data_IF_199389930899
#
_entry.id   IF_199389930899
#
_cell.length_a   1.000
_cell.length_b   1.000
_cell.length_c   1.000
_cell.angle_alpha   90.00
_cell.angle_beta   90.00
_cell.angle_gamma   90.00
#
_symmetry.space_group_name_H-M   'P 1'
#
loop_
_entity.id
_entity.type
_entity.pdbx_description
1 polymer ?
#
# COMPACT_ATOMS: atom_id res chain seq x y z
N UNK A 1 -14.85 4.93 -3.06
CA UNK A 1 -13.79 4.58 -2.33
C UNK A 1 -12.57 3.55 -2.12
N UNK A 2 -11.80 3.21 -1.99
CA UNK A 2 -11.08 2.21 -2.45
C UNK A 2 -10.57 1.08 -1.15
N UNK A 3 -10.74 0.04 -1.97
CA UNK A 3 -11.10 -1.54 -0.27
C UNK A 3 -9.50 -1.83 -0.43
N UNK A 4 -8.60 -1.24 0.83
CA UNK A 4 -7.05 -1.14 0.84
C UNK A 4 -6.99 -2.74 1.21
N UNK A 5 -6.12 -3.32 1.32
CA UNK A 5 -5.52 -4.56 1.76
C UNK A 5 -4.14 -5.03 1.97
N UNK A 6 -4.05 -4.98 2.96
CA UNK A 6 -2.01 -4.87 3.31
C UNK A 6 -2.18 -6.06 4.20
N UNK A 7 -1.16 -6.69 3.48
CA UNK A 7 -0.67 -7.91 4.38
C UNK A 7 0.99 -8.25 4.26
N UNK A 8 1.53 -8.79 5.41
CA UNK A 8 2.84 -8.75 5.43
C UNK A 8 2.61 -10.37 5.83
N UNK A 9 3.96 -11.32 6.03
CA UNK A 9 4.53 -12.89 5.55
C UNK A 9 3.62 -13.67 6.62
N UNK A 10 3.39 -12.45 8.23
CA UNK A 10 3.05 -12.69 9.42
C UNK A 10 1.58 -12.71 9.28
N UNK A 11 0.95 -11.71 8.46
CA UNK A 11 -0.52 -11.49 9.08
C UNK A 11 -1.82 -10.71 7.98
N UNK A 12 -2.31 -10.23 8.31
CA UNK A 12 -3.41 -8.95 7.55
C UNK A 12 -2.95 -7.86 8.11
N UNK A 13 -2.45 -6.83 7.76
CA UNK A 13 -2.14 -5.66 8.44
C UNK A 13 -3.01 -4.82 8.78
N UNK A 14 -3.63 -4.46 7.71
CA UNK A 14 -5.20 -3.95 7.67
C UNK A 14 -6.02 -4.69 6.26
N UNK A 15 -7.54 -4.11 6.77
CA UNK A 15 -8.17 -4.43 5.75
C UNK A 15 -9.65 -3.84 6.26
N UNK A 16 -9.52 -2.72 5.09
CA UNK A 16 -11.03 -1.75 5.30
C UNK A 16 -11.02 -0.56 3.80
N UNK A 17 -11.86 -0.01 3.82
CA UNK A 17 -12.30 1.31 3.07
C UNK A 17 -11.28 2.53 3.33
N UNK A 18 -10.49 3.00 2.40
CA UNK A 18 -10.18 4.14 2.52
C UNK A 18 -10.12 4.87 1.52
N UNK A 19 -9.58 6.78 1.91
CA UNK A 19 -10.21 7.20 0.79
C UNK A 19 -9.00 7.46 -0.36
N UNK A 20 -7.69 7.45 -0.07
CA UNK A 20 -6.54 7.45 -0.63
C UNK A 20 -5.31 6.41 0.41
N UNK A 21 -4.28 5.85 -0.49
CA UNK A 21 -3.34 5.31 -0.06
C UNK A 21 -1.82 5.65 -0.38
N UNK A 22 -0.97 6.65 0.66
CA UNK A 22 0.07 6.66 -0.16
C UNK A 22 1.27 5.88 0.21
N UNK A 23 2.26 5.36 -1.11
CA UNK A 23 2.98 4.12 -1.12
C UNK A 23 4.34 4.70 -1.69
N UNK A 24 5.84 4.38 -1.05
CA UNK A 24 7.28 4.44 -1.61
C UNK A 24 7.20 4.05 -2.46
N UNK A 25 7.17 3.97 -3.71
CA UNK A 25 7.58 3.42 -5.36
C UNK A 25 9.04 3.36 -5.57
N UNK A 26 9.19 2.53 -6.63
CA UNK A 26 10.90 2.87 -6.76
C UNK A 26 11.15 3.93 -7.28
N UNK A 27 9.97 4.59 -8.32
CA UNK A 27 10.09 6.10 -8.81
C UNK A 27 10.10 7.55 -8.08
N UNK A 28 10.04 6.99 -6.81
CA UNK A 28 8.99 8.11 -5.75
C UNK A 28 7.88 7.66 -5.43
N UNK A 29 7.45 8.56 -4.15
CA UNK A 29 6.06 8.34 -3.16
C UNK A 29 5.17 8.96 -4.71
N UNK A 30 3.89 8.26 -4.21
CA UNK A 30 2.78 8.19 -5.28
C UNK A 30 1.51 7.95 -4.25
N UNK A 31 0.51 8.56 -4.79
CA UNK A 31 -0.63 8.49 -4.12
C UNK A 31 -1.99 7.86 -4.81
N UNK A 32 -2.50 6.58 -4.40
CA UNK A 32 -3.45 6.03 -5.28
C UNK A 32 -4.67 6.64 -4.43
N UNK A 33 -5.89 6.81 -5.39
CA UNK A 33 -7.04 7.20 -5.24
C UNK A 33 -8.14 6.87 -5.86
N UNK A 34 -9.54 7.03 -5.73
CA UNK A 34 -10.62 6.03 -6.16
C UNK A 34 -10.11 6.35 -7.97
N UNK A 35 -10.37 5.48 -8.94
CA UNK A 35 -10.51 5.62 -10.25
C UNK A 35 -9.18 5.51 -10.77
N UNK A 36 -8.31 5.06 -9.89
CA UNK A 36 -6.72 5.08 -10.59
C UNK A 36 -6.66 3.83 -11.14
N UNK A 37 -6.18 4.17 -12.35
CA UNK A 37 -5.39 2.82 -13.42
C UNK A 37 -4.81 1.85 -12.59
N UNK A 38 -5.02 0.45 -13.52
CA UNK A 38 -4.49 -0.63 -13.08
C UNK A 38 -3.60 -0.44 -13.25
N UNK A 39 -2.33 -0.95 -12.15
CA UNK A 39 -1.24 -0.86 -12.07
C UNK A 39 -0.37 -2.33 -10.90
N UNK A 40 0.87 -2.53 -11.19
CA UNK A 40 1.46 -3.41 -10.66
C UNK A 40 3.01 -2.43 -10.20
N UNK A 41 3.15 -2.59 -9.17
CA UNK A 41 4.33 -1.71 -9.28
C UNK A 41 4.99 -2.11 -7.47
N UNK A 42 6.78 -2.02 -7.83
CA UNK A 42 6.95 -2.23 -6.81
C UNK A 42 7.72 -1.18 -5.65
N UNK A 43 7.67 -1.67 -4.66
CA UNK A 43 7.81 -0.95 -3.48
C UNK A 43 9.18 -0.58 -2.89
N UNK A 44 9.82 0.72 -2.05
CA UNK A 44 10.98 0.56 -1.53
C UNK A 44 10.41 1.14 -0.35
N UNK A 45 12.18 0.93 0.64
CA UNK A 45 11.99 0.93 2.02
C UNK A 45 11.29 2.78 2.08
N UNK A 46 10.30 2.81 2.87
CA UNK A 46 9.88 3.95 3.27
C UNK A 46 8.71 3.60 3.97
N UNK A 47 7.65 4.84 3.76
CA UNK A 47 6.46 4.58 4.81
C UNK A 47 4.92 4.58 4.07
N UNK A 48 4.10 3.83 4.26
CA UNK A 48 2.78 3.49 3.85
C UNK A 48 1.74 4.35 4.60
N UNK A 49 1.39 5.45 4.17
CA UNK A 49 0.47 6.02 4.96
C UNK A 49 -1.29 5.62 4.45
N UNK A 50 -2.24 5.70 5.29
CA UNK A 50 -3.56 5.20 5.18
C UNK A 50 -4.23 5.40 6.17
N UNK A 51 -5.52 6.06 6.10
CA UNK A 51 -6.65 6.36 6.87
C UNK A 51 -5.97 6.88 8.38
N UNK A 52 -5.03 8.25 8.18
CA UNK A 52 -4.22 8.27 9.27
C UNK A 52 -3.32 7.73 9.77
N UNK A 53 -2.66 6.40 9.35
CA UNK A 53 -1.92 6.15 9.50
C UNK A 53 -0.42 6.05 9.42
N UNK A 54 0.49 5.52 9.52
CA UNK A 54 1.55 5.55 9.24
C UNK A 54 2.65 4.15 9.00
N UNK A 55 2.82 3.06 8.38
CA UNK A 55 3.30 1.93 8.06
C UNK A 55 4.81 1.88 7.80
N UNK A 56 5.65 1.91 8.74
CA UNK A 56 7.00 1.84 7.60
C UNK A 56 7.48 0.42 7.17
N UNK A 57 7.72 0.27 6.28
CA UNK A 57 8.07 -0.68 5.18
C UNK A 57 9.44 -0.87 5.06
N UNK A 58 10.03 -2.11 4.50
CA UNK A 58 11.23 -2.52 4.26
C UNK A 58 11.20 -2.57 2.96
N UNK A 59 10.03 -2.90 2.00
CA UNK A 59 9.52 -3.06 0.56
C UNK A 59 8.46 -4.34 0.38
N UNK A 60 8.20 -4.48 -0.77
CA UNK A 60 7.00 -5.06 -1.34
C UNK A 60 6.41 -4.91 -2.80
N UNK A 61 5.11 -4.80 -2.91
CA UNK A 61 4.65 -4.35 -4.27
C UNK A 61 3.17 -3.78 -3.91
N UNK A 62 2.63 -3.53 -5.04
CA UNK A 62 1.42 -3.16 -4.61
C UNK A 62 0.45 -3.53 -6.29
N UNK A 63 -0.59 -3.76 -5.80
CA UNK A 63 -1.35 -4.12 -7.04
C UNK A 63 -2.74 -3.43 -6.83
N UNK A 64 -3.19 -2.37 -8.13
CA UNK A 64 -4.25 -1.71 -8.57
C UNK A 64 -5.42 -2.35 -9.29
N UNK A 65 -6.62 -2.62 -8.65
CA UNK A 65 -7.42 -3.10 -10.11
C UNK A 65 -8.94 -2.80 -9.05
N UNK A 66 -9.71 -1.54 -9.94
CA UNK A 66 -10.90 -1.73 -9.61
C UNK A 66 -11.28 -1.34 -8.24
N UNK A 67 -10.63 -0.30 -7.85
CA UNK A 67 -10.67 0.74 -6.79
C UNK A 67 -10.70 -0.40 -5.69
N UNK A 68 -10.00 -1.26 -6.20
CA UNK A 68 -9.13 -2.52 -4.75
C UNK A 68 -7.77 -2.51 -5.25
N UNK A 69 -6.82 -2.54 -3.89
CA UNK A 69 -5.53 -2.16 -3.35
C UNK A 69 -5.00 -2.76 -2.66
N UNK A 70 -4.18 -4.18 -3.03
CA UNK A 70 -3.36 -4.78 -2.61
C UNK A 70 -1.85 -4.41 -2.05
N UNK A 71 -1.78 -4.61 -0.91
CA UNK A 71 -0.27 -4.54 -0.64
C UNK A 71 0.50 -5.42 -0.28
N UNK A 72 1.62 -6.27 -0.83
CA UNK A 72 2.21 -6.91 -0.31
C UNK A 72 3.49 -6.74 1.14
N UNK A 73 3.76 -6.13 1.55
CA UNK A 73 5.04 -5.75 2.64
C UNK A 73 5.91 -6.61 3.19
N UNK A 74 6.69 -6.28 3.13
CA UNK A 74 7.92 -6.55 4.34
C UNK A 74 7.78 -5.45 5.67
N UNK A 75 7.82 -6.01 6.88
CA UNK A 75 7.69 -4.98 7.89
C UNK A 75 9.32 -4.89 8.37
N UNK A 76 9.57 -3.31 8.73
CA UNK A 76 10.94 -3.23 9.69
C UNK A 76 10.25 -4.02 10.67
N UNK A 77 11.69 -4.94 10.85
CA UNK A 77 11.52 -5.42 12.68
C UNK A 77 12.45 -5.16 13.56
N UNK A 78 12.21 -4.44 14.45
CA UNK A 78 12.87 -4.11 15.77
C UNK A 78 14.16 -4.43 16.49
#
# INVERSE_FOLDING_TARGET
MLRLKIVSPERIEFEGEVTSVKVPGMAGNFEILSDHAPIISILTKGVVEYAGNQLPILGGFVEVQKNQVSLCVELKED
#
